data_IF_623591546815
#
_entry.id   IF_623591546815
#
_cell.length_a   1.000
_cell.length_b   1.000
_cell.length_c   1.000
_cell.angle_alpha   90.00
_cell.angle_beta   90.00
_cell.angle_gamma   90.00
#
_symmetry.space_group_name_H-M   'P 1'
#
loop_
_entity.id
_entity.type
_entity.pdbx_description
1 polymer ?
#
# COMPACT_ATOMS: atom_id res chain seq x y z
N UNK A 1 -26.94 -2.12 5.59
CA UNK A 1 -26.09 -1.08 6.32
C UNK A 1 -25.27 -1.67 7.68
N UNK A 2 -24.29 -2.20 7.45
CA UNK A 2 -23.50 -2.73 9.04
C UNK A 2 -22.79 -0.84 8.87
N UNK A 3 -23.13 -0.56 10.52
CA UNK A 3 -22.81 0.95 10.43
C UNK A 3 -20.96 1.06 10.83
N UNK A 4 -20.30 -0.74 11.14
CA UNK A 4 -18.92 -0.91 11.31
C UNK A 4 -18.85 -1.68 10.55
N UNK A 5 -17.98 -1.58 8.90
CA UNK A 5 -17.46 -2.54 8.69
C UNK A 5 -16.04 -2.94 8.81
N UNK A 6 -15.56 -3.89 10.24
CA UNK A 6 -14.78 -4.39 11.29
C UNK A 6 -14.02 -5.94 10.48
N UNK A 7 -13.36 -5.60 9.46
CA UNK A 7 -12.94 -6.90 9.32
C UNK A 7 -11.36 -7.42 10.34
N UNK A 8 -11.73 -8.28 11.12
CA UNK A 8 -11.04 -9.23 12.26
C UNK A 8 -11.80 -8.66 13.83
N UNK A 9 -11.62 -9.78 14.14
CA UNK A 9 -12.43 -10.00 15.36
C UNK A 9 -11.67 -9.23 16.49
N UNK A 10 -10.11 -9.10 16.11
CA UNK A 10 -9.27 -8.36 17.50
C UNK A 10 -9.19 -6.69 17.50
N UNK A 11 -9.35 -6.28 15.91
CA UNK A 11 -9.93 -4.49 15.95
C UNK A 11 -10.79 -4.41 16.59
N UNK A 12 -12.01 -5.05 16.87
CA UNK A 12 -13.52 -4.55 16.96
C UNK A 12 -13.55 -4.60 18.39
N UNK A 13 -12.85 -5.58 19.16
CA UNK A 13 -12.45 -5.32 20.88
C UNK A 13 -12.02 -4.03 21.09
N UNK A 14 -10.59 -4.09 21.11
CA UNK A 14 -9.81 -2.80 21.02
C UNK A 14 -11.18 -1.17 20.73
N UNK A 15 -11.68 -1.70 19.37
CA UNK A 15 -12.23 -0.17 19.34
C UNK A 15 -13.25 -0.28 20.49
N UNK A 16 -14.13 -0.94 20.68
CA UNK A 16 -15.44 -0.94 21.51
C UNK A 16 -14.89 -0.84 23.24
N UNK A 17 -13.51 -0.90 23.24
CA UNK A 17 -13.34 -0.84 24.54
C UNK A 17 -12.52 0.69 24.56
N UNK A 18 -11.97 1.41 23.75
CA UNK A 18 -10.15 2.03 23.68
C UNK A 18 -11.92 3.65 23.57
N UNK A 19 -12.82 3.47 22.83
CA UNK A 19 -13.36 4.40 22.22
C UNK A 19 -14.99 5.07 23.44
N UNK A 20 -14.89 4.29 24.19
CA UNK A 20 -15.58 4.89 25.63
C UNK A 20 -14.65 5.04 26.71
N UNK A 21 -13.29 4.44 26.63
CA UNK A 21 -12.31 4.99 27.95
C UNK A 21 -11.81 6.20 27.32
N UNK A 22 -11.88 6.75 26.09
CA UNK A 22 -11.42 8.28 25.42
C UNK A 22 -12.55 8.82 25.97
N UNK A 23 -13.17 8.70 25.45
CA UNK A 23 -14.95 9.46 25.93
C UNK A 23 -14.58 10.10 27.03
N UNK A 24 -15.10 8.81 28.51
CA UNK A 24 -14.70 8.68 29.49
C UNK A 24 -13.56 9.89 30.17
N UNK A 25 -12.30 9.77 29.42
CA UNK A 25 -11.42 10.62 29.87
C UNK A 25 -11.26 11.87 29.85
N UNK A 26 -12.31 12.15 28.24
CA UNK A 26 -12.36 13.65 27.59
C UNK A 26 -13.57 14.06 28.53
N UNK A 27 -14.48 13.91 29.52
CA UNK A 27 -15.33 14.12 30.31
C UNK A 27 -14.89 14.65 31.33
N UNK A 28 -13.54 13.64 31.96
CA UNK A 28 -13.06 13.65 33.05
C UNK A 28 -12.35 15.17 33.28
N UNK A 29 -11.27 15.43 32.13
CA UNK A 29 -10.55 16.00 32.02
C UNK A 29 -11.71 17.40 31.73
N UNK A 30 -12.39 17.68 31.02
CA UNK A 30 -13.11 18.55 30.82
C UNK A 30 -13.53 18.88 31.99
N UNK A 31 -14.30 18.52 33.39
CA UNK A 31 -14.85 18.77 34.47
C UNK A 31 -13.45 19.10 35.23
N UNK A 32 -12.64 18.61 35.20
CA UNK A 32 -11.23 19.33 35.68
C UNK A 32 -10.47 20.76 35.34
N UNK A 33 -10.65 20.88 33.84
CA UNK A 33 -11.01 21.50 33.34
C UNK A 33 -11.85 22.69 33.84
N UNK A 34 -13.06 22.67 33.90
CA UNK A 34 -14.05 23.59 34.12
C UNK A 34 -13.91 23.90 35.72
N UNK A 35 -13.42 23.06 36.61
CA UNK A 35 -13.08 23.64 37.92
C UNK A 35 -11.94 24.09 38.72
N UNK A 36 -10.56 23.71 38.02
CA UNK A 36 -9.24 25.02 37.62
C UNK A 36 -9.46 26.00 37.26
N UNK A 37 -10.60 26.19 36.08
CA UNK A 37 -10.36 27.43 35.29
C UNK A 37 -11.10 28.51 36.39
N UNK A 38 -11.75 28.02 37.12
CA UNK A 38 -12.69 28.81 38.36
C UNK A 38 -11.45 29.43 39.31
N UNK A 39 -10.56 28.91 39.34
CA UNK A 39 -9.18 29.29 40.30
C UNK A 39 -8.26 30.58 39.45
N UNK A 40 -8.41 30.25 37.97
CA UNK A 40 -6.97 30.64 37.44
C UNK A 40 -7.34 32.16 36.81
N UNK A 41 -6.92 33.18 37.14
CA UNK A 41 -7.38 34.80 36.71
C UNK A 41 -6.70 34.71 35.50
N UNK A 42 -5.61 34.05 35.23
CA UNK A 42 -4.90 34.58 34.05
C UNK A 42 -4.97 33.71 32.66
N UNK A 43 -6.10 34.66 31.55
CA UNK A 43 -6.29 34.11 30.54
C UNK A 43 -5.57 33.02 29.67
N UNK A 44 -4.15 33.06 29.64
CA UNK A 44 -2.78 32.54 28.87
C UNK A 44 -2.79 31.17 29.53
N UNK A 45 -2.66 30.97 30.90
CA UNK A 45 -2.76 29.34 32.16
C UNK A 45 -4.01 28.71 31.41
N UNK A 46 -4.86 29.20 31.21
CA UNK A 46 -6.23 28.42 31.15
C UNK A 46 -6.34 27.76 29.82
N UNK A 47 -5.51 28.75 28.57
CA UNK A 47 -5.73 28.25 27.39
C UNK A 47 -4.64 26.87 27.48
N UNK A 48 -3.42 27.51 28.20
CA UNK A 48 -2.59 26.39 28.27
C UNK A 48 -2.97 24.48 28.84
N UNK A 49 -3.44 25.25 29.91
CA UNK A 49 -4.41 24.03 30.34
C UNK A 49 -5.16 23.29 29.41
N UNK A 50 -5.84 24.06 28.81
CA UNK A 50 -7.04 23.04 27.33
C UNK A 50 -6.32 22.91 26.62
N UNK A 51 -5.39 23.42 25.88
CA UNK A 51 -4.33 22.67 24.75
C UNK A 51 -3.63 21.60 25.19
N UNK A 52 -3.60 21.67 26.39
CA UNK A 52 -2.61 20.42 27.03
C UNK A 52 -3.65 19.25 26.86
N UNK A 53 -4.76 19.53 27.32
CA UNK A 53 -5.65 18.39 27.81
C UNK A 53 -6.10 17.87 26.31
N UNK A 54 -6.66 18.45 25.59
CA UNK A 54 -6.94 18.65 24.60
C UNK A 54 -5.74 17.50 23.16
N UNK A 55 -4.02 18.14 23.16
CA UNK A 55 -3.21 17.79 23.05
C UNK A 55 -3.05 16.33 23.14
N UNK A 56 -3.30 15.80 24.53
CA UNK A 56 -3.21 14.64 25.38
C UNK A 56 -4.08 13.82 25.09
N UNK A 57 -5.22 14.09 24.65
CA UNK A 57 -6.44 13.39 24.13
C UNK A 57 -6.41 12.96 22.49
N UNK A 58 -5.77 13.93 21.84
CA UNK A 58 -5.67 13.44 20.34
C UNK A 58 -4.67 12.46 20.53
N UNK A 59 -3.04 12.70 21.30
CA UNK A 59 -1.99 11.96 21.23
C UNK A 59 -2.68 10.44 21.88
N UNK A 60 -3.73 10.54 22.44
CA UNK A 60 -3.99 8.93 23.29
C UNK A 60 -4.56 8.00 22.46
N UNK A 61 -5.80 8.97 21.61
CA UNK A 61 -6.45 8.53 20.49
C UNK A 61 -5.56 7.95 19.41
N UNK A 62 -4.49 8.29 18.70
CA UNK A 62 -3.55 8.03 17.89
C UNK A 62 -2.74 7.25 18.48
N UNK A 63 -2.92 6.94 19.68
CA UNK A 63 -1.83 6.23 20.52
C UNK A 63 -2.70 4.63 20.40
N UNK A 64 -4.05 4.78 20.72
CA UNK A 64 -4.90 3.55 21.23
C UNK A 64 -5.59 3.00 19.96
N UNK A 65 -5.49 3.56 19.08
CA UNK A 65 -5.88 3.43 17.57
C UNK A 65 -5.81 1.94 17.72
N UNK A 66 -6.64 1.52 17.16
CA UNK A 66 -6.64 -0.12 17.27
C UNK A 66 -5.97 -0.58 15.66
N UNK A 67 -5.26 -1.33 15.45
CA UNK A 67 -3.93 -1.27 14.42
C UNK A 67 -3.38 -3.26 14.41
N UNK A 68 -3.41 -3.51 13.07
CA UNK A 68 -2.52 -4.71 13.06
C UNK A 68 -1.34 -4.41 12.11
N UNK A 69 -0.43 -5.52 12.96
CA UNK A 69 0.48 -5.18 11.77
C UNK A 69 0.83 -5.42 10.60
N UNK A 70 0.18 -6.22 10.49
CA UNK A 70 -0.23 -7.39 8.77
C UNK A 70 -0.51 -6.33 7.54
N UNK A 71 -1.82 -5.60 8.04
CA UNK A 71 -2.36 -4.93 6.75
C UNK A 71 -3.00 -3.78 7.29
N UNK A 72 -3.00 -2.84 8.04
CA UNK A 72 -3.65 -1.77 8.76
C UNK A 72 -2.46 -1.43 9.69
N UNK A 73 -1.62 -1.07 9.43
CA UNK A 73 0.10 -0.70 10.73
C UNK A 73 -0.72 0.99 12.20
N UNK A 74 -0.57 1.06 12.86
CA UNK A 74 -0.69 1.82 13.54
C UNK A 74 -0.04 3.39 13.30
N UNK A 75 -1.69 4.18 12.59
CA UNK A 75 -1.08 5.54 12.31
C UNK A 75 0.71 5.87 13.00
N UNK A 76 1.34 5.91 14.07
CA UNK A 76 2.08 6.53 14.81
C UNK A 76 3.18 5.49 13.52
N UNK A 77 3.11 4.38 13.32
CA UNK A 77 4.15 3.76 12.88
C UNK A 77 4.25 4.37 11.02
N UNK A 78 2.88 4.20 10.58
CA UNK A 78 2.53 4.75 9.49
C UNK A 78 3.00 6.75 9.42
N UNK A 79 3.58 7.92 10.08
CA UNK A 79 4.55 8.52 10.36
C UNK A 79 4.96 8.17 10.53
N UNK A 80 6.31 7.50 11.34
CA UNK A 80 7.29 7.19 11.71
C UNK A 80 8.06 6.98 10.72
N UNK A 81 7.59 5.51 9.70
CA UNK A 81 7.84 5.39 8.60
C UNK A 81 7.97 6.48 7.55
N UNK A 82 7.28 7.25 7.60
CA UNK A 82 7.05 8.37 6.57
C UNK A 82 8.28 9.92 6.91
N UNK A 83 8.57 9.79 7.90
CA UNK A 83 9.74 10.37 8.34
C UNK A 83 10.71 9.95 8.18
N UNK A 84 11.26 8.31 8.51
CA UNK A 84 12.47 7.63 8.17
C UNK A 84 12.66 7.82 6.47
N UNK A 85 11.26 7.70 5.60
CA UNK A 85 11.46 7.49 4.31
C UNK A 85 12.11 9.12 3.50
N UNK A 86 11.83 9.94 4.71
CA UNK A 86 11.39 11.41 4.10
C UNK A 86 13.29 12.04 3.98
N UNK A 87 13.60 11.47 5.27
CA UNK A 87 14.98 11.81 6.04
C UNK A 87 15.40 11.18 5.04
N UNK A 88 15.37 9.85 4.54
CA UNK A 88 16.64 9.34 3.75
C UNK A 88 15.85 9.16 1.65
N UNK A 89 15.42 10.31 1.61
CA UNK A 89 15.01 10.61 0.33
C UNK A 89 15.46 10.05 -0.85
N UNK A 90 16.92 10.57 -0.86
CA UNK A 90 18.04 10.44 -1.77
C UNK A 90 18.17 9.05 -1.79
N UNK A 91 18.16 7.84 -0.69
CA UNK A 91 18.12 6.69 -1.02
C UNK A 91 17.19 5.79 -1.71
N UNK A 92 15.91 6.35 -1.99
CA UNK A 92 14.97 6.19 -2.80
C UNK A 92 14.98 5.75 -3.94
N UNK A 93 15.17 4.43 -4.02
CA UNK A 93 15.34 3.96 -5.34
C UNK A 93 13.50 4.11 -6.31
N UNK A 94 14.04 3.99 -8.03
CA UNK A 94 13.24 3.52 -8.92
C UNK A 94 12.29 2.16 -9.08
N UNK A 95 12.57 0.99 -8.17
CA UNK A 95 12.74 0.14 -8.24
C UNK A 95 11.22 -0.25 -6.69
N UNK A 96 11.60 0.89 -6.34
CA UNK A 96 10.43 1.23 -4.91
C UNK A 96 8.62 1.70 -5.70
N UNK A 97 8.59 2.16 -6.62
CA UNK A 97 7.76 2.38 -7.46
C UNK A 97 6.78 1.08 -7.74
N UNK A 98 7.18 0.02 -7.78
CA UNK A 98 7.03 -1.56 -8.08
C UNK A 98 7.07 -2.41 -6.56
N UNK A 99 7.19 -1.94 -5.45
CA UNK A 99 7.12 -2.47 -3.92
C UNK A 99 5.80 -2.90 -3.82
N UNK A 100 5.07 -3.79 -3.60
CA UNK A 100 3.97 -4.42 -3.12
C UNK A 100 3.15 -3.42 -2.25
N UNK A 101 2.04 -2.95 -2.89
CA UNK A 101 0.85 -2.07 -2.17
C UNK A 101 0.48 -2.39 -1.13
N UNK A 102 1.39 -2.45 0.30
CA UNK A 102 0.34 -2.77 1.46
C UNK A 102 1.01 -1.46 1.92
N UNK A 103 0.20 -1.00 2.72
CA UNK A 103 0.07 -0.07 3.53
C UNK A 103 1.33 0.58 4.26
N UNK A 104 2.26 -0.37 4.89
CA UNK A 104 3.79 -0.29 5.52
C UNK A 104 4.75 0.28 4.38
N UNK A 105 4.33 -0.06 3.08
CA UNK A 105 5.26 -0.08 1.74
C UNK A 105 4.70 1.41 1.14
N UNK A 106 3.46 2.11 1.58
CA UNK A 106 3.12 3.27 1.02
C UNK A 106 3.86 4.43 1.29
N UNK A 107 4.61 4.56 2.30
CA UNK A 107 5.73 6.03 2.20
C UNK A 107 6.62 5.74 1.34
N UNK A 108 7.04 4.82 0.91
CA UNK A 108 8.27 4.69 -0.19
C UNK A 108 7.57 4.50 -1.34
N UNK A 109 6.54 3.87 -1.36
CA UNK A 109 6.37 3.80 -3.07
C UNK A 109 5.93 5.56 -3.36
N UNK A 110 5.24 6.05 -2.30
CA UNK A 110 4.80 7.84 -2.51
C UNK A 110 5.78 8.99 -2.34
N UNK A 111 7.11 8.39 -1.96
CA UNK A 111 8.61 9.12 -2.26
C UNK A 111 9.01 8.95 -3.71
N UNK A 112 8.99 7.38 -3.84
CA UNK A 112 9.67 7.06 -5.37
C UNK A 112 9.06 7.47 -6.72
N UNK A 113 7.56 7.77 -6.80
CA UNK A 113 6.35 8.27 -7.21
C UNK A 113 6.22 10.00 -7.36
N UNK A 114 7.42 10.42 -6.19
CA UNK A 114 7.40 12.13 -6.11
C UNK A 114 8.24 12.60 -7.17
N UNK A 115 9.92 11.17 -6.38
CA UNK A 115 11.07 11.80 -7.10
C UNK A 115 11.35 11.15 -8.59
N UNK A 116 10.92 9.67 -8.95
CA UNK A 116 10.80 9.99 -10.11
C UNK A 116 9.45 10.16 -10.83
N UNK A 117 8.70 11.29 -11.29
CA UNK A 117 7.23 11.41 -11.40
C UNK A 117 7.66 11.68 -13.38
N UNK A 118 8.82 12.26 -13.76
CA UNK A 118 8.71 11.85 -14.89
C UNK A 118 9.10 10.75 -15.37
N UNK A 119 9.74 9.81 -14.68
CA UNK A 119 9.91 8.27 -15.05
C UNK A 119 8.98 7.08 -14.90
N UNK A 120 7.59 7.41 -14.15
CA UNK A 120 6.47 6.73 -14.11
C UNK A 120 6.23 5.93 -15.20
N UNK A 121 5.93 4.88 -15.44
CA UNK A 121 5.59 4.24 -16.76
C UNK A 121 4.08 4.15 -16.72
N UNK A 122 3.78 3.99 -18.12
CA UNK A 122 2.10 3.98 -18.20
C UNK A 122 2.07 2.44 -18.03
N UNK A 123 2.47 1.49 -18.25
CA UNK A 123 2.00 0.34 -18.69
C UNK A 123 2.60 -0.32 -16.95
N UNK A 124 2.27 -1.27 -16.47
CA UNK A 124 3.01 -1.89 -14.95
C UNK A 124 2.09 -3.16 -15.18
N UNK A 125 2.37 -4.23 -15.26
CA UNK A 125 2.03 -5.53 -14.79
C UNK A 125 2.79 -6.19 -13.29
N UNK A 126 2.00 -6.40 -12.98
CA UNK A 126 2.64 -7.45 -11.60
C UNK A 126 2.69 -8.77 -11.78
N UNK A 127 3.62 -9.58 -11.80
CA UNK A 127 3.65 -11.03 -12.05
C UNK A 127 3.85 -11.37 -10.29
N UNK A 128 3.22 -12.40 -10.03
CA UNK A 128 2.95 -13.26 -8.57
C UNK A 128 2.98 -14.52 -8.39
N UNK A 129 3.37 -15.12 -7.83
CA UNK A 129 4.02 -16.39 -7.69
C UNK A 129 3.28 -17.25 -6.03
N UNK A 130 2.36 -17.85 -6.12
CA UNK A 130 1.62 -18.44 -5.05
C UNK A 130 2.20 -19.55 -4.72
N UNK A 131 2.05 -20.30 -3.37
CA UNK A 131 2.48 -21.73 -3.18
C UNK A 131 1.33 -22.39 -3.40
N UNK A 132 1.23 -23.67 -4.00
CA UNK A 132 -0.45 -24.73 -4.03
C UNK A 132 -0.88 -24.69 -2.82
N UNK A 133 -0.33 -24.62 -1.81
CA UNK A 133 -0.98 -24.35 -0.47
C UNK A 133 -1.57 -22.59 0.22
N UNK A 134 -0.67 -22.15 0.23
CA UNK A 134 -0.88 -20.69 0.88
C UNK A 134 -1.30 -19.33 -0.25
N UNK A 135 -2.20 -18.48 0.11
CA UNK A 135 -2.46 -17.52 -0.52
C UNK A 135 -1.85 -15.87 -0.31
N UNK A 136 -0.51 -16.20 -0.03
CA UNK A 136 0.55 -15.52 0.00
C UNK A 136 1.38 -15.38 -0.95
N UNK A 137 2.33 -14.76 -1.91
CA UNK A 137 2.97 -14.74 -2.62
C UNK A 137 4.08 -14.82 -2.25
N UNK A 138 4.59 -15.82 -2.91
CA UNK A 138 6.65 -15.98 -2.43
C UNK A 138 7.71 -14.97 -3.07
N UNK A 139 7.04 -14.68 -4.34
CA UNK A 139 7.54 -13.86 -5.06
C UNK A 139 6.86 -12.98 -5.72
N UNK A 140 7.50 -11.65 -5.94
CA UNK A 140 6.32 -10.55 -6.66
C UNK A 140 7.50 -9.72 -7.11
N UNK A 141 6.64 -9.05 -8.49
CA UNK A 141 7.85 -8.44 -9.05
C UNK A 141 6.88 -7.90 -10.29
N UNK A 142 7.58 -6.80 -11.12
CA UNK A 142 6.74 -6.36 -11.94
C UNK A 142 7.57 -6.06 -13.50
N UNK A 143 6.72 -5.90 -14.70
CA UNK A 143 7.19 -5.75 -15.91
C UNK A 143 6.70 -4.37 -16.43
N UNK A 144 7.27 -3.52 -16.70
CA UNK A 144 6.86 -2.59 -17.22
C UNK A 144 7.19 -1.31 -18.04
N UNK A 145 6.80 -0.60 -19.28
CA UNK A 145 6.96 -0.20 -20.23
C UNK A 145 7.31 1.08 -19.65
N UNK A 146 9.23 1.81 -19.98
CA UNK A 146 9.81 2.74 -19.93
C UNK A 146 10.38 3.38 -21.13
N UNK A 147 9.52 4.41 -21.91
CA UNK A 147 9.95 5.01 -22.85
C UNK A 147 10.09 3.79 -24.60
N UNK A 148 9.44 3.37 -24.46
CA UNK A 148 9.31 2.28 -25.39
C UNK A 148 10.15 0.52 -25.03
N UNK A 149 10.66 0.84 -24.00
CA UNK A 149 11.70 -0.34 -24.02
C UNK A 149 10.93 -1.22 -22.65
N UNK A 150 10.70 -2.67 -22.53
CA UNK A 150 10.32 -3.12 -21.65
C UNK A 150 11.71 -3.83 -20.32
N UNK A 151 11.07 -3.12 -19.48
CA UNK A 151 11.76 -3.45 -17.86
C UNK A 151 11.76 -4.48 -17.32
N UNK A 152 11.96 -4.85 -16.39
CA UNK A 152 11.58 -5.50 -14.91
C UNK A 152 12.09 -5.42 -13.49
N UNK A 153 12.16 -5.15 -12.26
CA UNK A 153 12.49 -5.45 -11.10
C UNK A 153 13.27 -6.95 -10.68
N UNK A 154 13.08 -7.22 -11.39
CA UNK A 154 13.50 -8.96 -11.51
C UNK A 154 14.66 -9.23 -12.59
N UNK A 155 15.24 -8.71 -11.54
CA UNK A 155 16.77 -9.04 -12.67
C UNK A 155 17.50 -10.66 -13.13
N UNK A 156 16.46 -11.35 -12.50
CA UNK A 156 16.33 -13.31 -13.50
C UNK A 156 15.27 -13.22 -14.26
N UNK A 157 15.43 -12.23 -14.46
CA UNK A 157 14.05 -12.10 -15.87
C UNK A 157 14.83 -11.83 -17.39
N UNK A 158 14.72 -12.90 -17.88
CA UNK A 158 15.67 -12.91 -19.59
C UNK A 158 14.00 -12.42 -20.22
N UNK A 159 14.23 -11.14 -21.22
CA UNK A 159 13.27 -10.28 -21.92
C UNK A 159 14.06 -10.82 -23.23
N UNK A 160 13.28 -11.27 -24.07
CA UNK A 160 13.58 -11.70 -25.42
C UNK A 160 13.07 -11.25 -26.81
N UNK A 161 13.04 -10.24 -27.68
CA UNK A 161 11.97 -10.33 -28.52
C UNK A 161 11.91 -11.46 -29.92
N UNK A 162 10.57 -11.17 -29.78
CA UNK A 162 10.66 -12.94 -31.06
C UNK A 162 9.71 -11.91 -32.54
N UNK A 163 10.07 -12.65 -33.40
CA UNK A 163 9.27 -12.26 -34.60
C UNK A 163 7.78 -12.07 -34.45
N UNK A 164 7.08 -10.91 -35.28
CA UNK A 164 6.02 -10.21 -35.13
C UNK A 164 5.38 -9.70 -33.63
N UNK A 165 6.35 -8.65 -33.82
CA UNK A 165 6.07 -7.83 -32.29
C UNK A 165 5.74 -8.49 -30.98
N UNK A 166 5.93 -10.07 -31.00
CA UNK A 166 6.39 -10.95 -29.55
C UNK A 166 7.38 -10.73 -28.79
N UNK A 167 7.00 -10.85 -27.58
CA UNK A 167 8.36 -10.48 -26.76
C UNK A 167 8.10 -11.99 -25.46
N UNK A 168 9.27 -13.02 -25.68
CA UNK A 168 9.32 -14.07 -24.33
C UNK A 168 9.87 -13.40 -23.42
N UNK A 169 9.06 -13.50 -21.93
CA UNK A 169 9.95 -13.81 -21.02
C UNK A 169 10.12 -15.28 -20.13
N UNK A 170 11.24 -15.43 -19.93
CA UNK A 170 11.81 -16.55 -19.48
C UNK A 170 12.83 -16.34 -17.84
N UNK A 171 12.24 -17.29 -16.66
CA UNK A 171 13.22 -17.11 -15.83
C UNK A 171 13.06 -18.70 -15.38
N UNK A 172 13.52 -18.75 -14.07
CA UNK A 172 14.12 -20.45 -13.36
C UNK A 172 13.40 -19.52 -12.23
N UNK A 173 12.51 -20.33 -11.83
CA UNK A 173 11.98 -20.75 -10.46
C UNK A 173 11.58 -21.64 -9.79
N UNK A 174 12.38 -22.65 -8.34
CA UNK A 174 11.98 -23.20 -7.90
C UNK A 174 12.21 -24.90 -8.57
N UNK A 175 13.23 -24.66 -9.77
CA UNK A 175 14.00 -25.62 -10.49
C UNK A 175 12.72 -25.83 -11.59
N UNK A 176 12.09 -24.86 -11.82
CA UNK A 176 10.85 -24.88 -12.94
C UNK A 176 11.26 -23.72 -13.97
N UNK A 177 11.67 -23.97 -15.13
CA UNK A 177 11.65 -23.21 -16.21
C UNK A 177 10.29 -22.34 -16.64
N UNK A 178 9.86 -20.74 -16.14
CA UNK A 178 8.62 -20.45 -16.44
C UNK A 178 9.32 -19.38 -17.86
N UNK A 179 8.11 -19.68 -19.15
CA UNK A 179 8.14 -19.15 -20.14
C UNK A 179 6.88 -18.22 -20.52
N UNK A 180 6.57 -17.07 -20.51
CA UNK A 180 5.47 -16.70 -21.23
C UNK A 180 5.47 -15.43 -22.21
N UNK A 181 4.68 -15.24 -23.04
CA UNK A 181 4.85 -14.03 -23.86
C UNK A 181 3.85 -13.23 -24.21
N UNK A 182 4.28 -12.08 -24.02
CA UNK A 182 3.77 -10.31 -24.41
C UNK A 182 3.99 -9.63 -26.14
N UNK A 183 3.51 -8.58 -25.65
CA UNK A 183 4.34 -7.65 -26.61
C UNK A 183 4.71 -6.34 -26.03
N UNK A 184 5.22 -5.11 -27.10
CA UNK A 184 5.43 -4.04 -26.60
C UNK A 184 4.58 -3.73 -25.60
N UNK A 185 2.77 -4.00 -26.38
CA UNK A 185 1.71 -3.37 -25.60
C UNK A 185 1.22 -4.00 -24.43
N UNK A 186 1.51 -5.16 -24.08
CA UNK A 186 1.20 -5.79 -22.87
C UNK A 186 1.07 -7.48 -23.49
N UNK A 187 0.74 -8.03 -22.60
CA UNK A 187 0.51 -9.46 -22.66
C UNK A 187 -0.38 -9.62 -23.73
N UNK A 188 -0.11 -10.92 -24.29
CA UNK A 188 -0.89 -11.64 -25.04
C UNK A 188 -2.34 -12.12 -24.80
N UNK A 189 -3.29 -12.03 -25.61
CA UNK A 189 -4.73 -12.97 -25.02
C UNK A 189 -4.27 -14.10 -25.22
N UNK A 190 -4.07 -14.91 -24.09
CA UNK A 190 -3.89 -16.34 -24.19
C UNK A 190 -5.15 -16.84 -23.56
N UNK A 191 -5.56 -17.67 -25.07
CA UNK A 191 -7.08 -18.36 -24.58
C UNK A 191 -6.77 -18.91 -23.38
N UNK A 192 -7.72 -18.54 -22.63
CA UNK A 192 -7.61 -19.04 -20.80
C UNK A 192 -8.33 -20.41 -21.05
N UNK A 193 -8.10 -21.32 -20.25
CA UNK A 193 -9.00 -22.91 -20.51
C UNK A 193 -9.91 -22.74 -19.52
N UNK A 194 -10.16 -21.43 -18.93
CA UNK A 194 -11.32 -21.38 -17.82
C UNK A 194 -12.14 -20.51 -18.87
N UNK A 195 -13.54 -21.02 -19.55
CA UNK A 195 -14.10 -20.30 -20.33
C UNK A 195 -14.76 -19.07 -19.60
N UNK A 196 -15.31 -18.16 -19.93
CA UNK A 196 -16.28 -16.59 -19.30
C UNK A 196 -15.22 -15.71 -18.62
N UNK A 197 -14.08 -15.26 -19.25
CA UNK A 197 -13.65 -14.36 -18.77
C UNK A 197 -14.17 -12.78 -19.77
N UNK A 198 -14.75 -12.18 -19.45
CA UNK A 198 -15.12 -10.66 -20.39
C UNK A 198 -14.43 -9.62 -20.16
N UNK A 199 -13.44 -9.38 -21.38
CA UNK A 199 -12.32 -7.73 -21.16
C UNK A 199 -13.49 -6.88 -20.80
N UNK A 200 -13.20 -6.04 -19.89
CA UNK A 200 -14.03 -5.24 -20.12
C UNK A 200 -13.73 -3.64 -20.59
N UNK A 201 -12.69 -3.52 -21.38
CA UNK A 201 -12.37 -2.41 -22.09
C UNK A 201 -11.43 -1.48 -21.41
N UNK A 202 -11.14 -2.21 -19.89
CA UNK A 202 -10.28 -1.28 -18.87
C UNK A 202 -8.77 -1.74 -19.00
N UNK A 203 -8.47 -2.87 -19.77
CA UNK A 203 -6.77 -3.38 -20.18
C UNK A 203 -6.60 -4.14 -18.52
N UNK A 204 -7.60 -4.98 -18.06
CA UNK A 204 -7.52 -5.53 -16.64
C UNK A 204 -6.72 -7.18 -17.24
N UNK A 205 -5.45 -7.63 -17.21
CA UNK A 205 -5.54 -9.13 -17.42
C UNK A 205 -4.83 -9.23 -16.10
N UNK A 206 -5.34 -10.64 -15.88
CA UNK A 206 -5.70 -11.60 -14.54
C UNK A 206 -5.16 -12.69 -15.25
N UNK A 207 -3.96 -13.26 -15.55
CA UNK A 207 -3.79 -14.82 -16.11
C UNK A 207 -2.91 -15.25 -15.10
N UNK A 208 -3.43 -16.65 -15.04
CA UNK A 208 -2.89 -17.52 -14.13
C UNK A 208 -2.46 -19.15 -14.76
N UNK A 209 -1.63 -19.36 -13.96
CA UNK A 209 -1.62 -20.68 -14.77
C UNK A 209 -0.64 -21.48 -13.23
N UNK A 210 -0.86 -23.00 -13.00
CA UNK A 210 -0.78 -23.76 -12.30
C UNK A 210 0.52 -24.89 -12.84
N UNK A 211 1.67 -24.83 -11.70
CA UNK A 211 2.35 -25.41 -12.25
C UNK A 211 2.86 -26.56 -10.58
N UNK A 212 3.47 -27.85 -10.72
CA UNK A 212 3.46 -28.49 -9.91
C UNK A 212 3.38 -28.39 -8.39
N UNK A 213 4.55 -27.29 -8.04
CA UNK A 213 4.61 -26.37 -6.62
C UNK A 213 4.16 -25.27 -6.26
N UNK A 214 3.57 -24.36 -7.43
CA UNK A 214 3.17 -22.91 -7.08
C UNK A 214 2.21 -23.07 -8.70
N UNK A 215 1.68 -21.30 -8.03
CA UNK A 215 0.45 -20.77 -9.40
C UNK A 215 1.01 -19.61 -9.28
N UNK A 216 0.96 -19.05 -10.98
CA UNK A 216 1.71 -18.58 -11.28
C UNK A 216 0.49 -17.00 -11.73
N UNK A 217 0.15 -16.33 -11.44
CA UNK A 217 -0.65 -15.08 -11.73
C UNK A 217 0.08 -13.83 -12.08
N UNK A 218 -0.09 -13.35 -13.39
CA UNK A 218 0.17 -12.08 -13.68
C UNK A 218 -1.14 -11.44 -13.83
N UNK A 219 -0.92 -10.21 -13.68
CA UNK A 219 -1.99 -9.12 -13.21
C UNK A 219 -1.41 -7.59 -13.74
N UNK A 220 -2.36 -6.85 -14.53
CA UNK A 220 -2.71 -5.47 -15.12
C UNK A 220 -3.31 -4.65 -14.12
N UNK A 221 -2.83 -4.41 -13.30
CA UNK A 221 -4.27 -3.84 -12.05
C UNK A 221 -4.00 -2.13 -12.69
N UNK A 222 -5.18 -1.69 -12.55
CA UNK A 222 -5.33 -0.16 -12.60
C UNK A 222 -4.46 0.68 -11.26
N UNK A 223 -3.19 1.49 -11.51
CA UNK A 223 -2.67 2.26 -10.45
C UNK A 223 -3.26 2.99 -10.07
N UNK A 224 -3.93 2.62 -9.08
CA UNK A 224 -4.79 3.36 -8.12
C UNK A 224 -4.23 4.54 -7.45
N UNK A 225 -3.65 5.56 -7.64
CA UNK A 225 -2.70 6.52 -6.48
C UNK A 225 -3.42 6.49 -5.36
N UNK A 226 -2.36 6.29 -4.31
CA UNK A 226 -2.42 6.37 -3.48
C UNK A 226 -2.50 7.35 -2.61
N UNK A 227 -2.27 8.57 -3.41
CA UNK A 227 -2.12 9.92 -3.05
C UNK A 227 -3.93 10.50 -3.17
N UNK A 228 -4.61 9.70 -4.10
CA UNK A 228 -5.87 10.08 -4.22
C UNK A 228 -6.79 9.71 -3.38
N UNK A 229 -6.52 8.39 -2.35
CA UNK A 229 -7.63 7.46 -1.55
C UNK A 229 -7.38 7.89 -0.48
N UNK A 230 -5.94 8.57 0.00
CA UNK A 230 -5.47 8.78 1.39
C UNK A 230 -5.10 9.96 1.47
N UNK A 231 -5.92 10.65 2.39
CA UNK A 231 -5.25 12.69 2.57
C UNK A 231 -3.95 12.86 2.98
N UNK A 232 -3.49 12.01 4.20
CA UNK A 232 -2.37 11.75 4.70
C UNK A 232 -1.35 11.54 3.88
N UNK A 233 -1.23 10.54 2.73
CA UNK A 233 -0.92 10.56 1.55
C UNK A 233 -0.44 11.49 0.84
N UNK A 234 -1.67 12.13 0.95
CA UNK A 234 -1.47 13.42 -0.24
C UNK A 234 -0.56 14.60 0.40
N UNK A 235 -0.57 14.70 1.58
CA UNK A 235 0.23 15.50 1.94
C UNK A 235 1.56 15.63 2.37
N UNK A 236 1.83 13.82 2.67
CA UNK A 236 3.15 13.83 2.63
C UNK A 236 3.70 14.25 1.16
N UNK A 237 3.30 13.00 -0.01
CA UNK A 237 3.43 13.42 -1.39
C UNK A 237 4.31 15.09 -1.61
N UNK A 238 3.41 15.97 -1.16
CA UNK A 238 3.68 17.31 -1.07
C UNK A 238 4.68 18.50 -0.18
N UNK A 239 4.68 17.49 0.97
CA UNK A 239 5.88 17.79 1.84
C UNK A 239 7.50 17.29 1.32
N UNK A 240 7.19 16.19 0.75
CA UNK A 240 8.53 15.58 -0.09
C UNK A 240 9.41 17.03 -0.92
#
# INVERSE_FOLDING_TARGET
MSLFPVDGGGVSLIFVLSVPILIALSIILALIYKWRAKKIETRWKRNVLFTSSTLLVLFLTFYFFPCSESDSPCPCKIVAESVKVANNFEDVTYNDLFLKKKKSNYPLIIAAQKKFKSQTPNDIYYISYFPSETYLAEKEYAIYNSNGLLKSNNSNLSIQPIKNNLIQYTEIFKGDTISFKGTTEGFVKMENEFQNYNDNGYGYIDWNKSFPKHELSIRKEVENDITENYYFYKLYYWLL
#
